data_IF_807815605657
#
_entry.id   IF_807815605657
#
_cell.length_a   1.000
_cell.length_b   1.000
_cell.length_c   1.000
_cell.angle_alpha   90.00
_cell.angle_beta   90.00
_cell.angle_gamma   90.00
#
_symmetry.space_group_name_H-M   'P 1'
#
loop_
_entity.id
_entity.type
_entity.pdbx_description
1 polymer ?
#
# COMPACT_ATOMS: atom_id res chain seq x y z
N UNK A 1 1.82 -19.11 -17.72
CA UNK A 1 1.02 -18.20 -17.36
C UNK A 1 -0.19 -17.67 -18.70
N UNK A 2 -1.08 -18.26 -18.85
CA UNK A 2 -1.69 -17.62 -20.02
C UNK A 2 -2.21 -16.07 -19.56
N UNK A 3 -3.30 -15.20 -20.82
CA UNK A 3 -3.05 -14.02 -20.53
C UNK A 3 -4.79 -13.44 -19.39
N UNK A 4 -4.92 -14.04 -19.33
CA UNK A 4 -6.15 -14.08 -18.17
C UNK A 4 -5.51 -14.67 -17.04
N UNK A 5 -4.95 -15.04 -16.58
CA UNK A 5 -4.12 -15.56 -15.19
C UNK A 5 -3.29 -14.21 -14.82
N UNK A 6 -2.37 -13.97 -15.79
CA UNK A 6 -2.06 -12.93 -15.74
C UNK A 6 -2.90 -12.07 -15.48
N UNK A 7 -4.07 -11.34 -16.17
CA UNK A 7 -5.04 -10.40 -15.72
C UNK A 7 -5.20 -10.31 -14.16
N UNK A 8 -5.64 -11.64 -13.56
CA UNK A 8 -6.38 -12.03 -12.82
C UNK A 8 -5.18 -11.78 -11.20
N UNK A 9 -3.69 -11.97 -11.69
CA UNK A 9 -2.83 -11.61 -11.13
C UNK A 9 -2.67 -10.27 -10.52
N UNK A 10 -2.88 -9.45 -11.76
CA UNK A 10 -3.04 -8.12 -11.75
C UNK A 10 -3.50 -7.63 -10.66
N UNK A 11 -4.90 -7.92 -11.27
CA UNK A 11 -6.12 -7.41 -10.59
C UNK A 11 -6.02 -7.25 -9.25
N UNK A 12 -5.83 -8.51 -8.37
CA UNK A 12 -5.23 -8.78 -6.89
C UNK A 12 -4.20 -8.21 -6.54
N UNK A 13 -3.13 -7.87 -7.15
CA UNK A 13 -1.99 -6.85 -6.77
C UNK A 13 -2.46 -5.29 -6.66
N UNK A 14 -3.17 -5.20 -7.81
CA UNK A 14 -3.45 -3.48 -8.11
C UNK A 14 -4.47 -3.33 -6.02
N UNK A 15 -5.35 -4.36 -6.39
CA UNK A 15 -6.66 -4.38 -4.65
C UNK A 15 -5.32 -3.88 -3.45
N UNK A 16 -4.78 -5.02 -3.09
CA UNK A 16 -3.64 -4.97 -2.27
C UNK A 16 -3.19 -3.99 -2.85
N UNK A 17 -2.62 -3.03 -3.12
CA UNK A 17 -1.68 -1.72 -3.43
C UNK A 17 -2.57 -0.66 -3.08
N UNK A 18 -3.89 -0.43 -3.88
CA UNK A 18 -5.07 0.18 -3.19
C UNK A 18 -5.21 0.20 -1.84
N UNK A 19 -5.16 -0.96 -1.17
CA UNK A 19 -5.56 -0.76 0.58
C UNK A 19 -4.04 -0.36 1.19
N UNK A 20 -3.41 -0.90 0.82
CA UNK A 20 -1.95 -0.16 0.96
C UNK A 20 -1.51 1.08 1.18
N UNK A 21 -1.83 1.92 0.12
CA UNK A 21 -1.75 3.26 -0.32
C UNK A 21 -2.85 4.01 0.30
N UNK A 22 -3.83 3.31 0.28
CA UNK A 22 -5.06 4.08 1.71
C UNK A 22 -4.73 4.24 3.11
N UNK A 23 -4.00 3.11 3.36
CA UNK A 23 -3.65 3.04 4.87
C UNK A 23 -2.45 3.80 4.76
N UNK A 24 -1.52 3.95 3.99
CA UNK A 24 -0.56 5.12 4.40
C UNK A 24 -1.02 6.53 4.16
N UNK A 25 -1.83 6.82 3.51
CA UNK A 25 -2.56 7.66 3.46
C UNK A 25 -2.73 8.68 4.89
N UNK A 26 -3.86 7.47 5.44
CA UNK A 26 -4.56 8.10 6.46
C UNK A 26 -3.59 7.69 7.98
N UNK A 27 -2.59 7.10 7.64
CA UNK A 27 -1.96 6.98 9.01
C UNK A 27 -0.62 8.66 8.98
N UNK A 28 -0.27 8.94 7.54
CA UNK A 28 0.88 9.45 7.34
C UNK A 28 0.44 10.75 7.08
N UNK A 29 -0.66 11.31 6.62
CA UNK A 29 -0.97 12.55 6.43
C UNK A 29 -0.30 13.03 4.79
N UNK A 30 0.39 12.53 4.72
CA UNK A 30 0.64 12.22 3.02
C UNK A 30 0.00 12.23 2.14
N UNK A 31 0.13 13.03 0.70
CA UNK A 31 -0.13 12.91 -0.22
C UNK A 31 0.92 12.45 -1.19
N UNK A 32 0.08 10.84 -2.01
CA UNK A 32 0.91 10.53 -2.59
C UNK A 32 1.62 11.25 -3.75
N UNK A 33 1.25 12.05 -3.74
CA UNK A 33 2.08 12.91 -4.92
C UNK A 33 2.99 13.59 -4.62
N UNK A 34 3.32 13.37 -3.18
CA UNK A 34 4.35 13.89 -2.47
C UNK A 34 5.65 12.76 -2.14
N UNK A 35 4.99 11.39 -2.33
CA UNK A 35 5.30 10.32 -1.55
C UNK A 35 6.34 9.75 -2.88
N UNK A 36 7.78 9.31 -2.64
CA UNK A 36 8.80 8.41 -3.16
C UNK A 36 8.07 7.22 -3.41
N UNK A 37 8.34 6.66 -3.88
CA UNK A 37 8.49 5.01 -3.91
C UNK A 37 8.67 4.25 -2.83
N UNK A 38 10.40 4.53 -2.82
CA UNK A 38 11.15 4.23 -1.44
C UNK A 38 10.47 4.81 0.20
N UNK A 39 9.85 5.34 0.13
CA UNK A 39 8.94 5.89 1.58
C UNK A 39 7.59 4.98 1.60
N UNK A 40 6.98 5.11 0.65
CA UNK A 40 6.09 4.07 1.01
C UNK A 40 6.48 2.44 0.66
N UNK A 41 7.65 2.26 0.75
CA UNK A 41 8.09 0.75 0.80
C UNK A 41 8.51 0.81 2.15
N UNK A 42 9.55 1.64 2.63
CA UNK A 42 9.89 1.37 3.68
C UNK A 42 9.14 1.46 4.55
N UNK A 43 8.06 2.75 4.58
CA UNK A 43 6.75 1.93 5.60
C UNK A 43 6.48 1.48 5.87
N UNK A 44 5.96 0.53 4.56
CA UNK A 44 4.70 -0.40 4.67
C UNK A 44 5.65 -1.73 5.22
N UNK A 45 6.98 -1.77 4.89
CA UNK A 45 7.71 -2.72 5.33
C UNK A 45 7.72 -2.50 7.27
N UNK A 46 7.71 -1.28 7.86
CA UNK A 46 7.93 -1.17 8.83
C UNK A 46 6.57 -1.43 10.08
N UNK A 47 5.73 -1.41 9.24
CA UNK A 47 4.09 -1.96 9.50
C UNK A 47 4.20 -3.67 9.93
N UNK A 48 4.88 -4.29 8.86
CA UNK A 48 5.05 -5.35 9.24
C UNK A 48 5.91 -6.22 10.34
N UNK A 49 6.94 -5.33 10.88
CA UNK A 49 7.40 -5.02 12.11
C UNK A 49 6.74 -4.69 13.67
N UNK A 50 6.48 -3.38 13.32
CA UNK A 50 6.03 -2.92 14.65
C UNK A 50 4.94 -2.64 13.81
N UNK A 51 3.30 -2.43 13.47
CA UNK A 51 2.07 -1.92 13.00
C UNK A 51 1.74 -1.28 14.45
N UNK A 52 1.34 0.24 13.74
CA UNK A 52 0.84 1.49 14.35
C UNK A 52 -0.47 1.11 14.03
N UNK A 53 -1.03 1.07 15.08
CA UNK A 53 -2.68 1.13 14.91
C UNK A 53 -3.04 2.66 14.44
N UNK A 54 -3.94 2.66 13.63
CA UNK A 54 -4.56 3.99 12.82
C UNK A 54 -5.45 4.53 14.24
N UNK A 55 -4.64 6.43 14.74
CA UNK A 55 -5.96 6.30 15.14
C UNK A 55 -7.33 7.08 14.25
N UNK A 56 -8.23 6.30 14.24
CA UNK A 56 -9.51 6.04 13.61
C UNK A 56 -9.59 7.63 14.55
N UNK A 57 -10.16 8.53 13.91
CA UNK A 57 -10.80 10.11 14.18
C UNK A 57 -11.96 9.74 13.44
#
# INVERSE_FOLDING_TARGET
MNPEEHKERHIKLHKSFDELTADYVSHTEKLLSETTVMELIEWSYSQTINPKESKNQ
#
